data_IF_366120333848
#
_entry.id   IF_366120333848
#
_cell.length_a   1.000
_cell.length_b   1.000
_cell.length_c   1.000
_cell.angle_alpha   90.00
_cell.angle_beta   90.00
_cell.angle_gamma   90.00
#
_symmetry.space_group_name_H-M   'P 1'
#
loop_
_entity.id
_entity.type
_entity.pdbx_description
1 polymer ?
#
# COMPACT_ATOMS: atom_id res chain seq x y z
N UNK A 1 23.06 37.05 30.19
CA UNK A 1 21.87 36.25 30.12
C UNK A 1 23.20 34.69 29.74
N UNK A 2 22.65 33.68 31.14
CA UNK A 2 23.64 32.37 30.66
C UNK A 2 22.90 31.64 29.45
N UNK A 3 23.24 31.26 28.57
CA UNK A 3 23.20 30.58 27.40
C UNK A 3 22.91 29.18 27.88
N UNK A 4 21.89 28.50 27.68
CA UNK A 4 21.68 26.99 28.48
C UNK A 4 21.82 26.16 26.52
N UNK A 5 22.76 25.23 26.76
CA UNK A 5 22.72 24.71 25.52
C UNK A 5 22.43 23.17 26.10
N UNK A 6 21.52 22.51 25.09
CA UNK A 6 20.94 21.23 25.49
C UNK A 6 21.80 20.38 24.09
N UNK A 7 22.90 19.64 24.90
CA UNK A 7 23.73 18.71 23.72
C UNK A 7 22.74 17.36 23.62
N UNK A 8 21.99 16.51 22.59
CA UNK A 8 21.76 15.39 22.69
C UNK A 8 22.87 14.62 22.55
N UNK A 9 23.19 13.69 23.99
CA UNK A 9 24.00 12.33 24.24
C UNK A 9 22.95 11.41 23.69
N UNK A 10 23.95 10.39 22.91
CA UNK A 10 23.82 8.94 22.24
C UNK A 10 23.52 8.05 23.24
N UNK A 11 22.87 8.61 24.82
CA UNK A 11 22.25 7.73 25.47
C UNK A 11 21.05 7.71 26.34
N UNK A 12 20.46 9.12 25.36
CA UNK A 12 18.60 9.44 26.01
C UNK A 12 18.53 10.58 27.34
N UNK A 13 19.66 10.66 27.57
CA UNK A 13 19.60 11.49 28.90
C UNK A 13 20.27 13.00 28.89
N UNK A 14 19.17 14.23 28.81
CA UNK A 14 19.21 15.47 28.75
C UNK A 14 20.23 16.09 29.44
N UNK A 15 21.63 16.04 29.99
CA UNK A 15 22.08 16.51 30.87
C UNK A 15 22.50 18.71 30.36
N UNK A 16 21.70 19.40 31.41
CA UNK A 16 21.46 20.65 31.34
C UNK A 16 23.04 21.20 32.09
N UNK A 17 23.51 22.23 30.97
CA UNK A 17 24.56 22.67 30.92
C UNK A 17 24.29 24.23 31.54
N UNK A 18 24.52 25.30 32.45
CA UNK A 18 25.12 26.14 32.08
C UNK A 18 26.31 27.02 32.25
N UNK A 19 26.64 28.01 30.97
CA UNK A 19 27.62 28.62 30.40
C UNK A 19 27.42 30.01 31.82
N UNK A 20 28.71 29.93 32.36
CA UNK A 20 28.71 31.30 32.99
C UNK A 20 29.64 31.97 32.76
N UNK A 21 29.34 33.34 32.06
CA UNK A 21 30.83 34.38 32.01
C UNK A 21 31.23 34.58 33.09
N UNK A 22 32.89 33.96 33.04
CA UNK A 22 33.67 34.50 33.98
C UNK A 22 34.31 36.10 33.52
N UNK A 23 34.48 36.91 35.27
CA UNK A 23 35.25 38.21 34.70
C UNK A 23 35.97 38.30 34.10
N UNK A 24 37.38 37.15 34.18
CA UNK A 24 38.90 38.04 33.90
C UNK A 24 39.46 36.80 32.50
N UNK A 25 38.82 35.84 31.64
CA UNK A 25 39.44 35.43 31.22
C UNK A 25 38.68 34.77 29.73
N UNK A 26 39.16 35.09 28.30
CA UNK A 26 38.55 35.31 26.81
C UNK A 26 38.01 33.75 26.71
N UNK A 27 37.69 32.92 27.94
CA UNK A 27 37.19 31.59 26.93
C UNK A 27 36.21 30.83 28.17
N UNK A 28 35.04 30.10 28.10
CA UNK A 28 33.84 29.61 28.73
C UNK A 28 34.49 28.25 29.59
N UNK A 29 34.01 28.37 30.86
CA UNK A 29 34.21 26.55 31.24
C UNK A 29 33.12 26.00 31.64
N UNK A 30 32.99 24.96 31.00
CA UNK A 30 31.60 24.02 31.46
C UNK A 30 31.53 22.96 32.55
N UNK A 31 30.16 23.57 33.61
CA UNK A 31 30.60 22.96 34.77
C UNK A 31 29.46 22.04 34.66
N UNK A 32 29.33 20.77 34.88
CA UNK A 32 27.69 20.00 35.43
C UNK A 32 27.13 20.27 36.85
N UNK A 33 26.20 20.80 36.60
CA UNK A 33 24.98 20.77 37.69
C UNK A 33 24.88 19.13 38.24
N UNK A 34 25.08 19.26 39.47
CA UNK A 34 24.54 18.22 40.25
C UNK A 34 22.98 18.44 40.96
N UNK A 35 21.87 17.44 41.10
CA UNK A 35 21.15 17.65 41.99
C UNK A 35 19.91 17.97 42.18
N UNK A 36 18.81 18.20 42.75
CA UNK A 36 17.99 16.83 42.24
C UNK A 36 16.34 17.19 42.38
N UNK A 37 15.59 16.28 41.50
CA UNK A 37 14.19 17.01 41.61
C UNK A 37 13.45 16.94 42.48
N UNK A 38 12.92 18.42 42.61
CA UNK A 38 11.54 18.12 43.50
C UNK A 38 10.69 18.70 43.16
N UNK A 39 9.30 18.58 43.08
CA UNK A 39 7.84 19.10 43.13
C UNK A 39 7.32 20.12 43.80
N UNK A 40 6.71 21.55 43.49
CA UNK A 40 4.98 21.08 43.63
C UNK A 40 4.68 22.86 43.49
N UNK A 41 3.70 22.98 43.02
CA UNK A 41 2.25 23.74 43.69
C UNK A 41 2.80 25.31 43.67
N UNK A 42 1.62 26.02 42.78
CA UNK A 42 0.61 27.34 43.43
C UNK A 42 1.69 28.58 43.21
N UNK A 43 1.38 29.28 42.59
CA UNK A 43 2.06 31.12 42.11
C UNK A 43 2.51 30.83 40.83
N UNK A 44 2.47 31.84 40.02
CA UNK A 44 2.03 33.29 40.27
C UNK A 44 1.00 33.59 38.82
N UNK A 45 -0.17 34.53 39.16
CA UNK A 45 -0.92 35.08 38.37
C UNK A 45 -0.39 36.12 37.29
N UNK A 46 -0.79 36.17 35.99
CA UNK A 46 -0.83 37.06 34.74
C UNK A 46 -0.45 38.78 35.31
N UNK A 47 -0.45 39.94 34.91
CA UNK A 47 -0.61 40.10 33.52
C UNK A 47 -0.43 40.54 32.45
N UNK A 48 -1.12 40.83 31.64
CA UNK A 48 -1.44 42.13 30.16
C UNK A 48 -0.62 42.23 28.94
N UNK A 49 -0.86 41.91 28.06
CA UNK A 49 -1.18 43.10 26.43
C UNK A 49 -0.04 42.37 25.65
N UNK A 50 -1.04 41.81 24.73
CA UNK A 50 -0.52 42.43 23.39
C UNK A 50 0.24 42.24 22.48
N UNK A 51 0.28 41.33 21.49
CA UNK A 51 0.43 41.10 20.50
C UNK A 51 -0.62 40.35 19.74
N UNK A 52 -1.48 40.97 18.72
CA UNK A 52 -2.00 39.95 17.49
C UNK A 52 -1.39 39.99 16.48
N UNK A 53 -1.26 38.72 16.15
CA UNK A 53 -0.69 38.63 14.49
C UNK A 53 -1.73 37.84 14.09
N UNK A 54 -1.77 38.43 12.85
CA UNK A 54 -3.16 38.66 11.75
C UNK A 54 -3.61 37.05 11.21
N UNK A 55 -4.79 36.79 11.64
CA UNK A 55 -5.50 35.43 10.56
C UNK A 55 -5.29 36.11 9.25
N UNK A 56 -4.64 34.78 8.85
CA UNK A 56 -4.40 34.28 7.30
C UNK A 56 -5.64 33.56 7.24
N UNK A 57 -6.41 34.14 6.30
CA UNK A 57 -7.65 33.40 5.79
C UNK A 57 -6.89 32.83 4.46
N UNK A 58 -7.54 31.64 4.48
CA UNK A 58 -7.61 30.78 3.19
C UNK A 58 -6.24 29.30 2.80
N UNK A 59 -6.34 28.71 3.03
CA UNK A 59 -6.07 27.30 2.37
C UNK A 59 -6.93 26.11 2.55
N UNK A 60 -8.28 26.43 2.42
CA UNK A 60 -9.18 25.42 2.18
C UNK A 60 -8.26 24.34 1.50
N UNK A 61 -7.50 23.75 1.30
CA UNK A 61 -7.51 22.36 0.57
C UNK A 61 -8.82 21.84 0.07
N UNK A 62 -8.75 21.82 -1.91
CA UNK A 62 -10.13 21.25 -2.23
C UNK A 62 -10.39 20.11 -1.85
N UNK A 63 -11.08 20.11 -0.92
CA UNK A 63 -11.76 18.51 -0.95
C UNK A 63 -12.31 18.04 -2.10
N UNK A 64 -11.43 17.26 -2.29
CA UNK A 64 -11.93 16.24 -3.66
C UNK A 64 -11.12 15.12 -4.25
N UNK A 65 -11.10 14.25 -3.57
CA UNK A 65 -10.69 13.33 -3.48
C UNK A 65 -10.34 12.40 -4.82
N UNK A 66 -10.95 13.28 -5.77
CA UNK A 66 -10.27 13.21 -7.33
C UNK A 66 -9.93 13.92 -8.09
N UNK A 67 -9.34 14.86 -7.78
CA UNK A 67 -8.68 15.89 -7.96
C UNK A 67 -7.19 15.99 -8.30
N UNK A 68 -6.61 15.58 -6.94
CA UNK A 68 -5.40 15.05 -5.99
C UNK A 68 -4.90 13.84 -6.86
N UNK A 69 -5.78 12.61 -7.37
CA UNK A 69 -5.22 11.58 -7.49
C UNK A 69 -4.64 11.54 -9.24
N UNK A 70 -6.03 12.36 -10.30
CA UNK A 70 -5.52 12.42 -11.04
C UNK A 70 -3.84 13.42 -11.38
N UNK A 71 -3.96 14.11 -10.33
CA UNK A 71 -2.49 14.96 -10.37
C UNK A 71 -1.40 14.12 -10.07
N UNK A 72 -1.89 13.35 -9.42
CA UNK A 72 -0.58 12.57 -8.94
C UNK A 72 -0.33 11.84 -9.75
N UNK A 73 -1.19 10.80 -10.30
CA UNK A 73 -1.06 10.20 -11.55
C UNK A 73 -0.12 10.54 -12.68
N UNK A 74 -1.22 11.72 -13.02
CA UNK A 74 0.04 12.51 -14.37
C UNK A 74 1.55 12.70 -14.11
N UNK A 75 1.71 13.31 -12.62
CA UNK A 75 2.68 13.25 -12.16
C UNK A 75 3.86 12.03 -11.72
N UNK A 76 3.25 11.08 -11.65
CA UNK A 76 3.97 9.85 -11.71
C UNK A 76 4.19 9.22 -12.85
N UNK A 77 3.73 9.28 -13.85
CA UNK A 77 3.38 9.07 -15.12
C UNK A 77 4.83 10.23 -15.70
N UNK A 78 4.86 11.65 -15.40
CA UNK A 78 6.11 12.50 -15.81
C UNK A 78 7.47 11.56 -15.39
N UNK A 79 7.12 11.42 -14.11
CA UNK A 79 8.39 10.71 -13.28
C UNK A 79 8.63 9.57 -13.54
N UNK A 80 7.65 8.54 -13.92
CA UNK A 80 7.99 7.64 -14.47
C UNK A 80 8.65 7.46 -16.07
N UNK A 81 8.70 8.70 -16.96
CA UNK A 81 9.27 8.94 -18.15
C UNK A 81 10.66 9.27 -17.99
N UNK A 82 10.68 10.47 -17.11
CA UNK A 82 12.30 11.39 -16.62
C UNK A 82 13.13 10.49 -15.93
N UNK A 83 12.61 9.57 -15.46
CA UNK A 83 13.59 8.56 -14.22
C UNK A 83 14.17 7.44 -15.00
N UNK A 84 14.94 7.17 -15.61
CA UNK A 84 15.41 6.23 -16.74
C UNK A 84 15.68 5.14 -15.52
N UNK A 85 14.92 3.92 -16.52
CA UNK A 85 15.21 2.37 -16.16
C UNK A 85 16.41 2.22 -15.03
N UNK A 86 15.62 2.64 -13.61
CA UNK A 86 15.78 1.76 -12.81
C UNK A 86 14.85 0.36 -12.59
N UNK A 87 15.42 -0.70 -11.85
CA UNK A 87 14.82 -2.05 -11.62
C UNK A 87 13.48 -1.32 -10.56
N UNK A 88 13.47 -0.36 -9.84
CA UNK A 88 12.37 -0.45 -8.59
C UNK A 88 11.20 0.45 -9.60
N UNK A 89 11.57 0.98 -10.69
CA UNK A 89 10.71 1.69 -10.97
C UNK A 89 9.88 1.04 -12.78
N UNK A 90 10.15 -0.11 -12.25
CA UNK A 90 9.90 -1.11 -13.43
C UNK A 90 9.00 -2.10 -12.76
N UNK A 91 9.60 -2.75 -11.03
CA UNK A 91 8.91 -3.31 -10.60
C UNK A 91 7.57 -2.59 -9.80
N UNK A 92 7.61 -1.26 -9.72
CA UNK A 92 6.39 -0.63 -9.36
C UNK A 92 5.28 -0.19 -10.68
N UNK A 93 5.92 -0.20 -11.71
CA UNK A 93 5.35 -0.24 -12.97
C UNK A 93 4.25 -1.52 -13.08
N UNK A 94 5.00 -2.75 -12.88
CA UNK A 94 4.04 -4.01 -12.40
C UNK A 94 3.57 -4.20 -11.41
N UNK A 95 3.83 -4.10 -10.17
CA UNK A 95 2.67 -3.82 -9.13
C UNK A 95 1.52 -3.37 -9.28
N UNK A 96 1.56 -1.72 -10.09
CA UNK A 96 0.37 -0.97 -10.26
C UNK A 96 -0.25 -1.45 -11.32
N UNK A 97 -0.10 -2.17 -11.97
CA UNK A 97 -0.70 -2.65 -13.37
C UNK A 97 -0.50 -1.74 -14.51
N UNK A 98 0.65 -1.52 -14.39
CA UNK A 98 1.01 -0.14 -15.49
C UNK A 98 0.17 1.19 -15.41
N UNK A 99 0.20 1.31 -13.95
CA UNK A 99 -0.17 2.55 -13.34
C UNK A 99 -1.81 2.42 -13.26
N UNK A 100 -2.61 1.21 -13.84
CA UNK A 100 -4.04 1.11 -13.58
C UNK A 100 -4.05 1.44 -12.33
N UNK A 101 -3.44 0.78 -11.23
CA UNK A 101 -4.02 1.24 -9.51
C UNK A 101 -4.19 2.40 -8.75
N UNK A 102 -3.69 3.26 -9.88
CA UNK A 102 -4.36 4.38 -9.46
C UNK A 102 -5.48 5.35 -10.04
N UNK A 103 -6.38 4.25 -10.72
CA UNK A 103 -7.60 4.84 -11.12
C UNK A 103 -8.54 4.84 -9.72
N UNK A 104 -9.34 6.13 -10.18
CA UNK A 104 -10.19 6.34 -9.04
C UNK A 104 -11.23 4.89 -8.24
N UNK A 105 -11.72 4.60 -7.82
CA UNK A 105 -13.18 4.51 -7.41
C UNK A 105 -12.99 2.59 -7.62
N UNK A 106 -12.21 2.11 -6.99
CA UNK A 106 -11.97 0.64 -7.05
C UNK A 106 -10.80 0.23 -8.15
N UNK A 107 -9.56 0.58 -7.68
CA UNK A 107 -8.36 0.12 -8.64
C UNK A 107 -8.37 -0.95 -8.75
N UNK A 108 -8.54 -2.05 -8.16
CA UNK A 108 -9.04 -3.36 -8.42
C UNK A 108 -9.76 -3.84 -10.01
N UNK A 109 -11.18 -3.29 -9.91
CA UNK A 109 -12.02 -3.86 -10.91
C UNK A 109 -11.52 -3.12 -11.66
N UNK A 110 -10.43 -2.11 -12.17
CA UNK A 110 -10.09 -1.27 -13.38
C UNK A 110 -9.08 -2.56 -13.51
N UNK A 111 -7.92 -3.13 -12.91
CA UNK A 111 -6.98 -3.54 -13.06
C UNK A 111 -7.41 -5.19 -13.59
N UNK A 112 -8.55 -5.77 -13.21
CA UNK A 112 -9.27 -7.33 -14.02
C UNK A 112 -9.74 -7.05 -15.15
N UNK A 113 -10.66 -5.52 -15.13
CA UNK A 113 -11.10 -5.19 -16.52
C UNK A 113 -10.04 -5.50 -17.59
N UNK A 114 -9.01 -4.14 -17.53
CA UNK A 114 -8.32 -3.71 -18.71
C UNK A 114 -6.85 -4.17 -18.48
N UNK A 115 -6.60 -5.31 -17.74
CA UNK A 115 -5.22 -6.34 -17.61
C UNK A 115 -6.01 -7.55 -17.47
N UNK A 116 -6.83 -7.79 -16.44
CA UNK A 116 -6.86 -9.29 -16.12
C UNK A 116 -7.50 -10.57 -17.63
N UNK A 117 -8.73 -9.58 -17.71
CA UNK A 117 -9.96 -9.71 -18.75
C UNK A 117 -8.93 -10.15 -20.41
N UNK A 118 -8.40 -9.11 -20.96
CA UNK A 118 -7.63 -9.23 -21.97
C UNK A 118 -6.41 -10.74 -22.02
N UNK A 119 -5.65 -10.14 -20.38
CA UNK A 119 -4.38 -11.52 -20.29
C UNK A 119 -4.81 -13.17 -20.07
N UNK A 120 -6.16 -12.83 -19.79
CA UNK A 120 -7.05 -14.29 -20.00
C UNK A 120 -7.43 -14.65 -20.98
N UNK A 121 -8.11 -13.85 -21.73
CA UNK A 121 -8.23 -14.31 -23.24
C UNK A 121 -7.19 -14.81 -24.29
N UNK A 122 -5.94 -14.10 -23.90
CA UNK A 122 -4.75 -14.05 -24.26
C UNK A 122 -4.09 -15.57 -24.17
N UNK A 123 -3.96 -15.77 -23.27
CA UNK A 123 -3.43 -17.06 -22.49
C UNK A 123 -3.98 -18.43 -22.84
N UNK A 124 -5.53 -18.09 -22.54
CA UNK A 124 -6.46 -19.17 -23.18
C UNK A 124 -6.16 -19.88 -24.35
N UNK A 125 -6.00 -18.70 -25.51
CA UNK A 125 -5.74 -18.95 -26.83
C UNK A 125 -4.81 -19.87 -27.01
N UNK A 126 -3.92 -20.26 -26.20
CA UNK A 126 -2.44 -20.53 -26.50
C UNK A 126 -2.42 -21.92 -25.56
N UNK A 127 -4.32 -22.40 -25.10
CA UNK A 127 -4.14 -23.81 -24.51
C UNK A 127 -3.96 -23.65 -23.13
N UNK A 128 -4.67 -25.08 -22.59
CA UNK A 128 -4.96 -24.97 -20.63
C UNK A 128 -3.50 -25.07 -20.03
N UNK A 129 -2.53 -25.68 -20.78
CA UNK A 129 -1.46 -26.10 -19.90
C UNK A 129 -0.58 -24.80 -20.38
N UNK A 130 -0.12 -23.70 -21.31
CA UNK A 130 0.09 -22.46 -21.18
C UNK A 130 -0.80 -21.67 -20.31
N UNK A 131 -1.87 -21.94 -20.40
CA UNK A 131 -2.95 -21.05 -19.74
C UNK A 131 -1.97 -21.37 -18.27
N UNK A 132 -2.26 -22.65 -17.30
CA UNK A 132 -1.41 -22.66 -16.34
C UNK A 132 -0.31 -22.01 -15.58
N UNK A 133 0.47 -21.88 -17.05
CA UNK A 133 1.69 -21.90 -17.09
C UNK A 133 1.78 -20.00 -16.96
N UNK A 134 0.90 -19.52 -17.35
CA UNK A 134 0.84 -18.31 -17.13
C UNK A 134 -0.04 -17.41 -15.94
N UNK A 135 -0.28 -18.12 -15.71
CA UNK A 135 -1.24 -17.99 -13.80
C UNK A 135 0.11 -18.11 -13.04
N UNK A 136 0.67 -19.36 -13.20
CA UNK A 136 1.88 -19.13 -11.81
C UNK A 136 2.69 -18.12 -12.27
N UNK A 137 3.05 -17.79 -13.65
CA UNK A 137 4.37 -16.63 -14.19
C UNK A 137 3.33 -15.27 -13.43
N UNK A 138 2.91 -15.26 -13.61
CA UNK A 138 2.03 -13.62 -13.01
C UNK A 138 1.78 -14.24 -11.47
N UNK A 139 1.52 -15.23 -11.04
CA UNK A 139 1.65 -14.64 -9.06
C UNK A 139 2.81 -14.71 -9.10
N UNK A 140 4.32 -15.35 -9.93
CA UNK A 140 5.30 -14.91 -9.27
C UNK A 140 5.68 -13.49 -9.53
N UNK A 141 5.46 -12.86 -10.69
CA UNK A 141 5.63 -11.37 -10.97
C UNK A 141 5.17 -10.50 -9.94
N UNK A 142 3.67 -11.01 -9.52
CA UNK A 142 3.32 -10.66 -8.49
C UNK A 142 3.86 -10.16 -6.94
N UNK A 143 4.37 -11.44 -6.65
CA UNK A 143 5.05 -11.79 -5.03
C UNK A 143 6.21 -10.98 -5.37
N UNK A 144 7.31 -11.11 -6.15
CA UNK A 144 8.41 -10.30 -6.74
C UNK A 144 7.83 -9.00 -6.45
N UNK A 145 6.88 -7.86 -7.07
CA UNK A 145 6.95 -6.67 -6.92
C UNK A 145 5.94 -6.36 -6.29
N UNK A 146 4.75 -6.97 -5.51
CA UNK A 146 4.37 -6.54 -4.82
C UNK A 146 5.09 -6.59 -3.30
N UNK A 147 6.01 -7.46 -3.17
CA UNK A 147 6.99 -7.54 -2.15
C UNK A 147 7.63 -6.06 -1.81
N UNK A 148 8.48 -6.19 -3.60
CA UNK A 148 9.46 -4.88 -3.60
C UNK A 148 8.66 -3.32 -3.19
N UNK A 149 7.36 -3.52 -3.57
CA UNK A 149 6.95 -2.10 -3.44
C UNK A 149 6.18 -1.86 -1.88
N UNK A 150 5.92 -2.65 -1.20
CA UNK A 150 5.42 -3.03 0.22
C UNK A 150 7.14 -2.71 0.98
N UNK A 151 8.44 -3.22 0.63
CA UNK A 151 9.32 -3.42 1.42
C UNK A 151 10.10 -2.08 1.37
N UNK A 152 9.61 -0.57 0.22
CA UNK A 152 9.90 0.36 -0.10
C UNK A 152 9.27 1.23 0.49
N UNK A 153 7.97 1.31 0.67
CA UNK A 153 6.94 1.97 1.08
C UNK A 153 6.91 2.05 2.74
N UNK A 154 6.80 0.66 3.35
CA UNK A 154 7.30 0.53 4.47
C UNK A 154 5.43 0.76 5.24
N UNK A 155 4.66 0.21 4.05
CA UNK A 155 3.30 0.41 4.38
C UNK A 155 2.53 -1.45 3.40
N UNK A 156 2.02 -2.06 4.90
CA UNK A 156 1.21 -3.51 4.01
C UNK A 156 0.27 -3.04 3.37
N UNK A 157 0.47 -3.99 2.38
CA UNK A 157 -0.73 -4.01 1.18
C UNK A 157 -1.04 -2.42 0.98
N UNK A 158 -0.47 -2.47 0.01
CA UNK A 158 -0.91 -1.03 -0.14
C UNK A 158 -2.42 -0.68 -1.19
N UNK A 159 -3.60 0.06 -1.68
CA UNK A 159 -4.29 -0.30 -2.37
C UNK A 159 -4.29 -0.17 -3.93
N UNK A 160 -3.04 0.58 -4.44
CA UNK A 160 -2.84 0.29 -5.92
C UNK A 160 -1.72 -0.50 -6.00
N UNK A 161 -1.31 -1.17 -5.67
CA UNK A 161 -1.05 -2.86 -5.73
C UNK A 161 -2.40 -3.56 -6.57
N UNK A 162 -2.15 -3.92 -7.72
CA UNK A 162 -2.81 -4.69 -8.41
C UNK A 162 -2.70 -6.22 -9.07
N UNK A 163 -1.43 -6.46 -8.98
CA UNK A 163 -0.97 -7.06 -9.89
C UNK A 163 -1.21 -8.55 -9.14
N UNK A 164 -1.44 -8.80 -7.67
CA UNK A 164 -1.60 -9.76 -7.08
C UNK A 164 -3.69 -10.42 -7.74
N UNK A 165 -4.39 -9.06 -7.32
CA UNK A 165 -5.34 -9.16 -8.02
C UNK A 165 -5.91 -9.67 -9.53
N UNK A 166 -5.25 -9.43 -10.42
CA UNK A 166 -5.12 -9.85 -11.40
C UNK A 166 -4.91 -11.53 -11.68
N UNK A 167 -3.51 -12.34 -10.81
CA UNK A 167 -3.44 -13.02 -10.51
C UNK A 167 -4.42 -13.95 -9.81
N UNK A 168 -4.85 -13.13 -8.74
CA UNK A 168 -6.12 -14.39 -8.58
C UNK A 168 -7.62 -14.25 -9.15
N UNK A 169 -7.84 -13.21 -10.17
CA UNK A 169 -8.87 -13.28 -10.92
C UNK A 169 -8.28 -14.38 -12.36
N UNK A 170 -6.75 -14.80 -12.33
CA UNK A 170 -6.58 -15.78 -13.93
C UNK A 170 -6.93 -17.08 -13.18
N UNK A 171 -6.46 -16.98 -11.53
CA UNK A 171 -6.68 -18.51 -11.03
C UNK A 171 -8.09 -18.68 -10.98
N UNK A 172 -8.78 -18.23 -11.07
CA UNK A 172 -10.65 -18.19 -11.29
C UNK A 172 -10.93 -19.16 -12.27
N UNK A 173 -10.25 -18.56 -13.33
CA UNK A 173 -10.42 -19.06 -14.81
C UNK A 173 -9.57 -20.03 -15.17
N UNK A 174 -9.00 -21.19 -14.03
CA UNK A 174 -8.36 -22.29 -14.57
C UNK A 174 -9.47 -23.43 -15.37
N UNK A 175 -9.51 -23.87 -16.37
CA UNK A 175 -10.45 -25.02 -16.57
C UNK A 175 -11.74 -24.46 -16.75
N UNK A 176 -12.10 -23.16 -17.15
CA UNK A 176 -13.13 -22.81 -17.45
C UNK A 176 -13.28 -22.47 -18.66
N UNK A 177 -14.26 -22.83 -19.26
CA UNK A 177 -14.33 -22.45 -20.86
C UNK A 177 -14.45 -21.14 -20.65
N UNK A 178 -13.84 -20.29 -21.95
CA UNK A 178 -13.84 -18.86 -22.12
C UNK A 178 -15.16 -18.59 -22.85
N UNK A 179 -15.98 -17.95 -21.98
CA UNK A 179 -17.40 -17.47 -22.52
C UNK A 179 -17.83 -15.87 -21.67
N UNK A 180 -18.38 -14.97 -22.37
CA UNK A 180 -18.83 -13.95 -21.36
C UNK A 180 -19.29 -14.16 -20.00
N UNK A 181 -20.59 -15.18 -20.00
CA UNK A 181 -21.10 -15.50 -18.59
C UNK A 181 -19.97 -15.94 -17.60
N UNK A 182 -19.24 -16.91 -17.92
CA UNK A 182 -18.27 -17.45 -16.80
C UNK A 182 -17.28 -16.55 -16.59
N UNK A 183 -16.59 -15.75 -17.70
CA UNK A 183 -16.00 -14.39 -17.51
C UNK A 183 -16.65 -13.30 -16.28
N UNK A 184 -18.00 -12.84 -16.13
CA UNK A 184 -18.74 -12.43 -15.48
C UNK A 184 -18.46 -12.54 -13.80
N UNK A 185 -19.28 -13.68 -13.94
CA UNK A 185 -19.53 -14.87 -12.59
C UNK A 185 -18.03 -14.96 -11.76
N UNK A 186 -17.21 -14.85 -12.84
CA UNK A 186 -15.71 -15.10 -12.40
C UNK A 186 -15.00 -14.17 -11.37
N UNK A 187 -15.40 -12.76 -11.91
CA UNK A 187 -15.18 -11.66 -11.79
C UNK A 187 -16.01 -11.52 -10.02
N UNK A 188 -17.59 -11.47 -10.25
CA UNK A 188 -18.23 -11.52 -9.31
C UNK A 188 -17.84 -12.21 -8.35
N UNK A 189 -17.48 -13.71 -8.50
CA UNK A 189 -17.28 -14.58 -7.27
C UNK A 189 -15.93 -14.60 -7.01
N UNK A 190 -15.00 -13.91 -7.28
CA UNK A 190 -13.48 -13.62 -7.16
C UNK A 190 -13.64 -12.06 -6.42
N UNK A 191 -14.44 -11.49 -6.59
CA UNK A 191 -14.77 -10.26 -5.51
C UNK A 191 -15.41 -10.41 -4.40
N UNK A 192 -16.89 -11.36 -5.01
CA UNK A 192 -17.24 -11.79 -2.60
C UNK A 192 -15.82 -12.20 -2.28
N UNK A 193 -15.41 -13.37 -2.94
CA UNK A 193 -14.50 -14.53 -2.33
C UNK A 193 -13.24 -13.29 -1.40
N UNK A 194 -12.96 -12.22 -2.25
CA UNK A 194 -11.40 -11.33 -1.76
C UNK A 194 -12.30 -10.45 -0.76
N UNK A 195 -13.21 -9.86 -0.80
CA UNK A 195 -14.11 -9.36 0.24
C UNK A 195 -14.68 -9.68 1.45
N UNK A 196 -14.80 -11.38 1.58
CA UNK A 196 -15.46 -12.25 2.49
C UNK A 196 -14.39 -12.96 3.01
N UNK A 197 -12.89 -13.67 2.62
CA UNK A 197 -11.82 -13.75 2.96
C UNK A 197 -11.98 -14.87 3.57
N UNK A 198 -12.88 -16.32 3.38
CA UNK A 198 -13.04 -17.18 4.07
C UNK A 198 -12.17 -17.89 4.96
N UNK A 199 -12.15 -18.66 5.95
CA UNK A 199 -10.97 -18.64 6.73
C UNK A 199 -10.17 -20.17 5.72
N UNK A 200 -9.13 -20.48 5.32
CA UNK A 200 -8.40 -20.58 5.89
C UNK A 200 -7.53 -19.35 5.48
N UNK A 201 -7.29 -18.29 5.02
CA UNK A 201 -6.89 -17.28 3.95
C UNK A 201 -6.74 -16.15 5.36
N UNK A 202 -7.13 -15.97 6.23
CA UNK A 202 -6.59 -15.12 7.37
C UNK A 202 -5.88 -15.40 8.16
N UNK A 203 -5.64 -16.81 8.18
CA UNK A 203 -4.72 -17.20 8.47
C UNK A 203 -3.35 -17.90 8.03
N UNK A 204 -3.19 -17.60 6.54
CA UNK A 204 -2.36 -17.64 5.91
C UNK A 204 -1.60 -16.68 6.00
N UNK A 205 -2.25 -15.48 5.93
CA UNK A 205 -1.96 -14.00 5.40
C UNK A 205 -0.68 -13.18 6.57
N UNK A 206 -1.54 -13.95 8.18
CA UNK A 206 -0.84 -13.45 8.91
C UNK A 206 1.04 -14.21 8.75
N UNK A 207 1.06 -15.61 8.48
CA UNK A 207 2.09 -16.41 8.05
C UNK A 207 3.06 -15.63 7.63
N UNK A 208 2.46 -15.40 5.96
CA UNK A 208 3.50 -14.57 4.85
C UNK A 208 3.33 -13.27 4.91
N UNK A 209 5.08 -12.97 5.06
CA UNK A 209 5.04 -11.86 5.77
C UNK A 209 5.53 -11.00 3.78
N UNK A 210 5.16 -9.82 3.40
CA UNK A 210 5.85 -9.41 2.05
C UNK A 210 4.99 -9.66 1.30
N UNK A 211 5.41 -10.05 -0.18
CA UNK A 211 5.00 -9.86 -1.23
C UNK A 211 3.73 -10.99 -1.29
N UNK A 212 4.55 -12.60 -0.73
CA UNK A 212 4.36 -13.44 -0.50
C UNK A 212 2.41 -13.73 0.00
N UNK A 213 2.46 -12.83 1.08
CA UNK A 213 0.86 -12.62 1.96
C UNK A 213 -0.36 -11.90 1.10
N UNK A 214 0.53 -10.78 0.14
CA UNK A 214 -0.57 -10.11 -0.64
C UNK A 214 -1.03 -10.83 -1.69
N UNK A 215 -0.25 -11.79 -2.69
CA UNK A 215 -0.21 -12.41 -3.86
C UNK A 215 -1.21 -13.68 -3.30
N UNK A 216 -0.74 -14.46 -2.32
CA UNK A 216 -1.65 -15.51 -1.59
C UNK A 216 -2.99 -15.61 -1.30
N UNK A 217 -3.11 -13.83 -0.74
CA UNK A 217 -4.96 -14.04 -0.66
C UNK A 217 -5.67 -13.77 -1.61
N UNK A 218 -5.12 -13.17 -2.58
CA UNK A 218 -5.87 -13.28 -4.43
C UNK A 218 -5.74 -14.22 -4.44
N UNK A 219 -5.03 -14.97 -4.61
CA UNK A 219 -4.68 -16.36 -5.01
C UNK A 219 -5.67 -17.66 -4.71
N UNK A 220 -5.63 -17.44 -3.60
CA UNK A 220 -6.73 -18.34 -2.59
C UNK A 220 -8.14 -17.99 -2.92
N UNK A 221 -8.67 -16.67 -2.54
CA UNK A 221 -9.55 -16.21 -3.09
C UNK A 221 -10.02 -16.51 -4.67
N UNK A 222 -9.02 -16.43 -5.55
CA UNK A 222 -9.35 -17.13 -7.45
C UNK A 222 -9.50 -18.21 -6.60
N UNK A 223 -9.04 -18.98 -6.20
CA UNK A 223 -9.34 -20.70 -6.18
C UNK A 223 -10.48 -21.33 -6.04
N UNK A 224 -11.48 -20.39 -4.70
CA UNK A 224 -12.53 -20.41 -4.58
C UNK A 224 -13.57 -20.14 -5.11
N UNK A 225 -13.26 -18.57 -5.86
CA UNK A 225 -14.24 -18.50 -6.93
C UNK A 225 -14.27 -19.60 -7.84
N UNK A 226 -13.20 -20.48 -8.31
CA UNK A 226 -12.81 -21.48 -9.64
C UNK A 226 -14.12 -22.16 -9.27
N UNK A 227 -13.57 -23.04 -7.70
CA UNK A 227 -14.67 -23.92 -7.39
C UNK A 227 -15.77 -23.52 -7.27
N UNK A 228 -16.60 -22.46 -7.15
CA UNK A 228 -18.10 -21.52 -6.85
C UNK A 228 -18.24 -21.85 -8.52
N UNK A 229 -17.56 -21.01 -9.31
CA UNK A 229 -17.61 -21.18 -11.12
C UNK A 229 -18.10 -22.95 -11.64
N UNK A 230 -16.46 -23.45 -10.86
CA UNK A 230 -17.03 -24.90 -11.72
C UNK A 230 -18.25 -25.67 -11.22
N UNK A 231 -18.58 -25.06 -9.88
CA UNK A 231 -20.02 -25.68 -9.58
C UNK A 231 -21.44 -25.46 -9.76
N UNK A 232 -20.99 -24.49 -10.26
CA UNK A 232 -22.15 -23.47 -10.91
C UNK A 232 -22.56 -23.62 -12.11
N UNK A 233 -21.36 -23.72 -13.23
CA UNK A 233 -21.16 -24.43 -14.26
C UNK A 233 -21.59 -25.96 -15.05
N UNK A 234 -21.27 -26.48 -13.85
CA UNK A 234 -21.78 -27.76 -13.61
C UNK A 234 -23.43 -28.24 -13.36
N UNK A 235 -23.81 -27.45 -12.27
CA UNK A 235 -25.60 -27.50 -11.92
C UNK A 235 -26.38 -27.24 -13.06
N UNK A 236 -25.81 -25.66 -13.59
CA UNK A 236 -26.42 -24.72 -15.11
C UNK A 236 -26.52 -26.40 -16.31
N UNK A 237 -25.59 -26.75 -16.39
CA UNK A 237 -25.63 -28.01 -17.33
C UNK A 237 -26.55 -29.02 -16.88
N UNK A 238 -26.33 -29.24 -15.92
CA UNK A 238 -26.92 -30.55 -15.40
C UNK A 238 -28.78 -30.38 -15.57
N UNK A 239 -29.44 -28.66 -15.10
CA UNK A 239 -30.30 -28.49 -15.60
C UNK A 239 -30.96 -28.35 -16.90
N UNK A 240 -29.69 -27.94 -18.30
CA UNK A 240 -30.15 -28.01 -19.41
C UNK A 240 -30.52 -29.62 -20.06
N UNK A 241 -30.00 -30.74 -18.87
CA UNK A 241 -30.09 -32.19 -19.17
C UNK A 241 -31.37 -32.64 -18.96
N UNK A 242 -31.74 -32.21 -18.04
CA UNK A 242 -32.95 -32.52 -17.59
C UNK A 242 -34.55 -32.20 -18.08
#
# INVERSE_FOLDING_TARGET
>A
MPVHLRLPTARGLDRQFCLRPSPDRHVPVLQGCGCPIQADSRQLRKPRQGLALPHHPGLTAPAGRNTGQMARFLLMLVQGILKGRSLGTFLHWLATGSYIGYLPAAPGTWATLLLGVPLCVALKQLGEPLYVFGCLAVAAVSVVSSGFVEGRLQEKDPPFVVIDEVAGFLASMILVPLSLVPLVVACAFFRLFDIVKPPPIKKLEQRCPGGWGITLDDLVAGLYANLALQSFLYFVTLCRHS
#
